data_IF_605921057172
#
_entry.id   IF_605921057172
#
_cell.length_a   1.000
_cell.length_b   1.000
_cell.length_c   1.000
_cell.angle_alpha   90.00
_cell.angle_beta   90.00
_cell.angle_gamma   90.00
#
_symmetry.space_group_name_H-M   'P 1'
#
loop_
_entity.id
_entity.type
_entity.pdbx_description
1 polymer ?
#
# COMPACT_ATOMS: atom_id res chain seq x y z
N UNK A 1 10.22 33.30 63.60
CA UNK A 1 10.52 31.98 62.94
C UNK A 1 9.28 31.63 61.66
N UNK A 2 9.76 31.70 61.09
CA UNK A 2 9.24 30.97 59.50
C UNK A 2 9.80 30.93 58.70
N UNK A 3 10.11 29.48 58.35
CA UNK A 3 11.41 29.07 57.26
C UNK A 3 10.59 29.32 55.55
N UNK A 4 10.87 29.34 54.77
CA UNK A 4 10.46 29.17 53.57
C UNK A 4 11.69 28.87 52.27
N UNK A 5 11.41 27.57 51.69
CA UNK A 5 12.80 26.96 51.11
C UNK A 5 12.55 27.73 50.15
N UNK A 6 13.19 27.95 49.11
CA UNK A 6 13.52 27.80 47.47
C UNK A 6 13.22 26.16 46.92
N UNK A 7 11.95 26.75 46.46
CA UNK A 7 11.49 25.46 45.00
C UNK A 7 12.66 25.46 44.32
N UNK A 8 13.39 24.29 44.33
CA UNK A 8 14.24 23.75 42.82
C UNK A 8 13.21 23.13 41.97
N UNK A 9 12.86 24.39 40.65
CA UNK A 9 11.66 23.63 39.96
C UNK A 9 13.32 23.29 38.88
N UNK A 10 13.44 22.00 38.62
CA UNK A 10 14.11 21.27 37.53
C UNK A 10 13.40 21.55 36.39
N UNK A 11 13.82 22.31 35.89
CA UNK A 11 12.77 22.29 34.22
C UNK A 11 13.78 21.46 33.38
N UNK A 12 13.73 19.94 33.54
CA UNK A 12 14.05 18.99 32.44
C UNK A 12 12.97 19.36 31.35
N UNK A 13 12.83 20.24 30.28
CA UNK A 13 12.16 19.99 29.52
C UNK A 13 12.47 20.60 28.14
N UNK A 14 12.71 19.74 26.93
CA UNK A 14 13.24 19.96 25.87
C UNK A 14 14.25 20.66 25.12
N UNK A 15 15.18 20.38 25.76
CA UNK A 15 16.31 20.31 24.61
C UNK A 15 15.82 19.52 23.49
N UNK A 16 15.57 19.66 22.00
CA UNK A 16 15.42 18.71 21.20
C UNK A 16 17.00 18.51 21.03
N UNK A 17 16.39 17.43 20.28
CA UNK A 17 17.67 16.77 19.28
C UNK A 17 17.91 17.43 18.27
N UNK A 18 19.04 18.26 18.38
CA UNK A 18 19.57 18.60 17.04
C UNK A 18 20.55 17.28 16.54
N UNK A 19 19.94 17.13 15.60
CA UNK A 19 21.07 16.01 14.93
C UNK A 19 20.58 14.41 15.41
N UNK A 20 20.13 14.17 15.64
CA UNK A 20 19.43 13.02 16.45
C UNK A 20 18.10 12.21 15.04
N UNK A 21 18.97 11.26 14.52
CA UNK A 21 18.35 9.71 13.69
C UNK A 21 16.94 9.45 14.24
N UNK A 22 16.69 9.53 15.35
CA UNK A 22 15.78 9.04 15.80
C UNK A 22 14.22 9.43 15.36
N UNK A 23 13.39 9.10 15.46
CA UNK A 23 11.80 9.25 14.97
C UNK A 23 11.33 8.57 13.57
N UNK A 24 10.32 8.97 13.11
CA UNK A 24 9.53 8.70 12.36
C UNK A 24 9.31 8.97 11.24
N UNK A 25 10.13 8.15 9.61
CA UNK A 25 10.44 8.78 8.11
C UNK A 25 9.86 8.58 7.24
N UNK A 26 8.93 9.42 6.58
CA UNK A 26 8.27 8.83 5.17
C UNK A 26 8.97 10.06 3.97
N UNK A 27 8.75 8.72 2.57
CA UNK A 27 8.98 9.31 1.71
C UNK A 27 8.44 8.44 0.74
N UNK A 28 8.90 8.70 -0.45
CA UNK A 28 8.08 8.15 -1.75
C UNK A 28 9.92 7.29 -2.22
N UNK A 29 9.51 6.13 -2.63
CA UNK A 29 10.89 5.67 -3.28
C UNK A 29 10.44 4.58 -4.49
N UNK A 30 10.65 4.73 -5.54
CA UNK A 30 9.93 4.18 -6.74
C UNK A 30 8.68 4.03 -7.13
N UNK A 31 8.16 5.64 -6.65
CA UNK A 31 6.63 5.20 -6.65
C UNK A 31 5.94 4.84 -6.15
N UNK A 32 6.64 4.31 -4.84
CA UNK A 32 5.77 3.54 -3.48
C UNK A 32 5.90 4.70 -2.31
N UNK A 33 4.93 4.73 -1.55
CA UNK A 33 5.35 5.63 -0.19
C UNK A 33 6.39 4.52 0.39
N UNK A 34 6.92 5.01 1.34
CA UNK A 34 8.06 4.16 1.93
C UNK A 34 7.83 4.76 3.71
N UNK A 35 8.07 4.36 4.89
CA UNK A 35 7.41 4.92 6.24
C UNK A 35 8.66 3.93 6.80
N UNK A 36 9.79 4.40 7.62
CA UNK A 36 10.76 4.16 8.65
C UNK A 36 10.40 4.80 10.08
N UNK A 37 10.61 4.15 10.92
CA UNK A 37 10.63 4.45 12.48
C UNK A 37 12.29 4.11 12.64
N UNK A 38 13.10 4.77 13.28
CA UNK A 38 14.48 4.89 13.81
C UNK A 38 14.52 5.43 15.35
N UNK A 39 15.65 4.32 15.65
CA UNK A 39 15.88 4.27 16.90
C UNK A 39 17.32 4.45 17.35
N UNK A 40 17.99 5.57 17.53
CA UNK A 40 19.54 5.72 17.75
C UNK A 40 19.74 5.53 18.93
N UNK A 41 21.03 4.22 19.31
CA UNK A 41 21.63 4.71 20.67
C UNK A 41 23.30 4.55 20.19
N UNK A 42 23.65 6.20 20.56
CA UNK A 42 25.18 6.08 20.33
C UNK A 42 25.12 6.26 18.75
N UNK A 43 26.19 5.26 18.38
CA UNK A 43 26.42 5.36 16.92
C UNK A 43 25.61 3.97 16.28
N UNK A 44 25.07 3.49 17.01
CA UNK A 44 24.49 2.45 16.75
C UNK A 44 22.92 2.62 16.13
N UNK A 45 22.30 2.30 15.08
CA UNK A 45 20.98 2.62 14.65
C UNK A 45 20.12 1.11 14.24
N UNK A 46 18.80 1.04 15.84
CA UNK A 46 17.80 0.19 14.98
C UNK A 46 16.81 0.70 14.11
N UNK A 47 15.93 -0.12 13.58
CA UNK A 47 14.36 0.66 13.20
C UNK A 47 13.73 -0.45 12.34
N UNK A 48 12.24 -0.05 12.29
CA UNK A 48 11.69 -0.70 11.10
C UNK A 48 11.11 0.12 10.04
N UNK A 49 10.56 -0.48 9.33
CA UNK A 49 10.33 0.06 7.77
C UNK A 49 9.06 -0.93 7.47
N UNK A 50 8.55 -0.06 5.95
CA UNK A 50 7.64 -0.67 5.08
C UNK A 50 6.62 0.45 3.90
N UNK A 51 5.87 0.21 3.65
CA UNK A 51 4.93 0.87 2.97
C UNK A 51 4.39 2.20 3.58
N UNK A 52 3.70 2.06 4.88
CA UNK A 52 3.30 2.89 6.01
C UNK A 52 3.77 2.30 7.33
N UNK A 53 2.99 3.62 8.67
CA UNK A 53 3.27 3.16 9.70
C UNK A 53 2.93 1.56 10.77
N UNK A 54 1.79 1.40 10.12
CA UNK A 54 1.05 0.29 10.19
C UNK A 54 1.35 -0.82 9.78
N UNK A 55 2.21 -1.20 8.66
CA UNK A 55 3.17 -1.80 7.53
C UNK A 55 4.44 -2.07 7.89
N UNK A 56 5.08 -1.93 8.60
CA UNK A 56 6.17 -1.81 9.07
C UNK A 56 6.85 -3.34 9.05
N UNK A 57 7.25 -4.08 8.11
CA UNK A 57 7.44 -5.26 7.86
C UNK A 57 8.85 -5.58 8.27
N UNK A 58 9.39 -4.82 7.74
CA UNK A 58 11.12 -4.83 8.06
C UNK A 58 11.44 -4.08 9.48
N UNK A 59 12.48 -5.14 10.01
CA UNK A 59 13.52 -4.89 11.00
C UNK A 59 15.11 -4.72 10.59
N UNK A 60 15.71 -3.78 11.33
CA UNK A 60 17.38 -3.79 11.16
C UNK A 60 17.49 -3.30 12.58
N UNK A 61 18.96 -3.80 12.71
CA UNK A 61 19.61 -3.49 14.11
C UNK A 61 21.26 -3.33 13.57
N UNK A 62 21.61 -3.44 12.57
CA UNK A 62 23.30 -2.85 12.33
C UNK A 62 23.31 -1.67 11.78
N UNK A 63 22.44 -0.75 12.21
CA UNK A 63 22.94 0.40 11.37
C UNK A 63 23.45 1.52 12.34
N UNK A 64 24.52 2.62 11.44
CA UNK A 64 25.22 2.99 12.09
C UNK A 64 24.83 4.65 11.36
N UNK A 65 25.05 5.67 12.87
CA UNK A 65 25.17 6.97 12.66
C UNK A 65 26.96 7.76 13.01
N UNK A 66 27.54 8.36 11.91
CA UNK A 66 28.37 8.97 12.51
C UNK A 66 28.34 10.72 11.76
N UNK A 67 28.55 11.65 12.39
CA UNK A 67 28.10 13.11 12.56
C UNK A 67 26.53 13.07 11.84
N UNK A 68 26.43 13.39 10.25
CA UNK A 68 25.30 13.49 9.82
C UNK A 68 25.21 12.10 8.44
N UNK A 69 26.14 11.47 9.01
CA UNK A 69 25.70 10.50 7.85
C UNK A 69 25.31 9.14 8.58
N UNK A 70 24.49 8.42 7.72
CA UNK A 70 24.03 7.25 8.19
C UNK A 70 23.87 5.94 6.52
N UNK A 71 24.02 4.98 7.90
CA UNK A 71 24.35 3.63 7.13
C UNK A 71 23.36 2.70 8.12
N UNK A 72 22.46 1.99 7.07
CA UNK A 72 21.53 1.06 7.33
C UNK A 72 21.63 -0.10 6.36
N UNK A 73 21.07 -1.09 6.95
CA UNK A 73 20.34 -2.07 5.46
C UNK A 73 19.08 -2.70 5.99
N UNK A 74 18.15 -3.07 5.02
CA UNK A 74 17.17 -3.60 6.04
C UNK A 74 16.76 -4.25 4.91
N UNK A 75 16.50 -5.87 4.85
CA UNK A 75 16.46 -6.56 3.61
C UNK A 75 17.39 -6.24 2.61
N UNK A 76 17.71 -6.65 1.24
CA UNK A 76 18.60 -5.96 0.30
C UNK A 76 18.72 -4.73 -0.30
N UNK A 77 17.94 -3.85 0.62
CA UNK A 77 18.11 -2.38 0.58
C UNK A 77 19.53 -2.01 1.47
N UNK A 78 20.43 -1.13 0.80
CA UNK A 78 21.28 -0.28 1.70
C UNK A 78 20.98 1.16 1.44
N UNK A 79 21.03 1.66 2.36
CA UNK A 79 20.73 3.42 2.54
C UNK A 79 22.08 3.54 2.67
N UNK A 80 22.70 4.72 2.07
CA UNK A 80 23.64 5.93 2.84
C UNK A 80 22.89 7.08 2.28
N UNK A 81 22.76 7.88 3.64
CA UNK A 81 22.05 9.17 3.91
C UNK A 81 22.11 9.72 4.58
N UNK A 82 22.32 11.25 4.22
CA UNK A 82 22.71 12.06 5.46
C UNK A 82 21.63 12.70 5.68
N UNK A 83 21.67 13.36 6.66
CA UNK A 83 20.70 14.05 7.57
C UNK A 83 20.68 15.62 7.91
N UNK A 84 19.90 16.15 7.25
CA UNK A 84 19.50 17.93 7.68
C UNK A 84 18.56 18.15 8.06
N UNK A 85 18.74 18.97 9.15
CA UNK A 85 17.54 18.81 10.09
C UNK A 85 16.55 17.72 9.99
N UNK A 86 15.64 18.04 9.27
CA UNK A 86 13.78 17.18 9.09
C UNK A 86 14.13 16.64 7.87
N UNK A 87 15.15 16.65 7.48
CA UNK A 87 15.22 15.59 5.87
C UNK A 87 16.55 14.93 5.93
N UNK A 88 16.45 13.42 5.50
CA UNK A 88 17.35 12.60 5.27
C UNK A 88 16.87 12.76 3.71
N UNK A 89 18.46 12.90 3.11
CA UNK A 89 18.22 12.25 1.37
C UNK A 89 19.68 11.50 1.30
N UNK A 90 19.74 10.69 0.09
CA UNK A 90 20.80 10.14 -0.19
C UNK A 90 20.69 8.83 -1.19
N UNK A 91 21.44 7.99 -1.21
CA UNK A 91 21.41 6.66 -2.12
C UNK A 91 20.98 5.69 -1.33
N UNK A 92 19.84 4.46 -2.00
CA UNK A 92 19.25 3.73 -1.89
C UNK A 92 20.31 2.72 -2.68
N UNK A 93 20.75 1.23 -2.68
CA UNK A 93 21.35 0.68 -3.26
C UNK A 93 20.73 -0.71 -3.09
N UNK A 94 20.17 -1.28 -4.39
CA UNK A 94 19.33 -2.73 -4.47
C UNK A 94 19.51 -3.23 -5.76
N UNK A 95 19.40 -4.56 -5.47
CA UNK A 95 19.99 -5.28 -7.19
C UNK A 95 20.94 -4.52 -7.87
N UNK A 96 22.15 -3.97 -7.38
CA UNK A 96 23.20 -3.50 -7.99
C UNK A 96 22.70 -1.71 -9.00
N UNK A 97 21.65 -1.47 -8.51
CA UNK A 97 21.11 -0.16 -8.81
C UNK A 97 21.17 0.87 -7.90
N UNK A 98 21.15 1.87 -7.82
CA UNK A 98 21.42 3.40 -7.14
C UNK A 98 19.65 4.07 -7.65
N UNK A 99 19.93 4.24 -6.44
CA UNK A 99 18.58 5.17 -6.62
C UNK A 99 18.18 6.58 -5.42
N UNK A 100 18.06 7.52 -5.74
CA UNK A 100 17.96 8.66 -5.10
C UNK A 100 16.41 8.38 -4.33
N UNK A 101 16.85 8.20 -2.50
CA UNK A 101 15.75 8.52 -1.75
C UNK A 101 15.85 9.88 -0.93
N UNK A 102 14.46 10.59 -0.62
CA UNK A 102 14.43 11.65 0.27
C UNK A 102 12.65 11.08 1.32
N UNK A 103 13.82 11.10 2.02
CA UNK A 103 12.84 11.03 3.76
C UNK A 103 13.00 12.29 4.41
N UNK A 104 11.32 12.71 4.86
CA UNK A 104 11.38 13.49 5.60
C UNK A 104 10.88 13.74 6.91
N UNK A 105 11.01 14.16 7.96
CA UNK A 105 10.45 13.94 9.68
C UNK A 105 9.24 13.69 9.75
N UNK A 106 8.52 12.50 9.89
CA UNK A 106 7.16 12.61 10.18
C UNK A 106 7.25 13.53 12.05
N UNK A 107 6.38 14.56 11.74
CA UNK A 107 6.04 15.46 12.84
C UNK A 107 5.71 14.80 13.86
N UNK A 108 5.94 14.30 15.19
CA UNK A 108 4.69 13.84 16.42
C UNK A 108 3.68 14.91 16.59
N UNK A 109 2.75 15.49 15.59
CA UNK A 109 1.82 16.07 16.06
C UNK A 109 0.73 15.42 16.09
N UNK A 110 0.71 15.31 17.35
CA UNK A 110 -0.65 15.47 18.41
C UNK A 110 -1.10 16.99 18.15
N UNK A 111 -1.49 17.23 16.75
CA UNK A 111 -2.08 18.00 16.51
C UNK A 111 -2.68 18.77 14.87
N UNK A 112 -3.83 18.80 14.85
CA UNK A 112 -4.91 19.18 13.68
C UNK A 112 -4.42 20.35 12.47
N UNK A 113 -3.12 20.00 11.58
CA UNK A 113 -2.79 20.70 10.82
C UNK A 113 -4.12 20.48 9.85
N UNK A 114 -4.73 21.41 8.94
CA UNK A 114 -5.33 20.87 8.46
C UNK A 114 -5.31 19.97 7.11
N UNK A 115 -5.91 18.62 7.01
CA UNK A 115 -5.75 17.80 6.06
C UNK A 115 -6.47 18.09 5.44
N UNK A 116 -6.07 18.82 4.42
CA UNK A 116 -7.20 19.11 2.88
C UNK A 116 -6.11 19.94 2.02
N UNK A 117 -6.00 19.40 0.96
CA UNK A 117 -5.35 19.70 -0.06
C UNK A 117 -5.61 21.79 -0.28
N UNK A 118 -4.39 22.37 -0.68
CA UNK A 118 -4.46 23.60 -1.17
C UNK A 118 -5.45 23.93 -2.03
N UNK A 119 -5.29 23.39 -3.01
CA UNK A 119 -6.26 23.55 -4.33
C UNK A 119 -7.02 22.52 -5.08
N UNK A 120 -8.07 22.04 -5.17
CA UNK A 120 -8.68 20.81 -5.66
C UNK A 120 -9.34 21.17 -6.99
N UNK A 121 -9.10 20.26 -8.06
CA UNK A 121 -10.09 20.19 -8.70
C UNK A 121 -10.73 18.89 -8.58
N UNK A 122 -11.91 18.81 -9.02
CA UNK A 122 -12.82 17.79 -9.21
C UNK A 122 -13.70 17.90 -10.79
N UNK A 123 -13.14 16.98 -11.05
CA UNK A 123 -14.36 17.10 -12.57
C UNK A 123 -14.72 15.67 -13.14
N UNK A 124 -16.14 15.40 -13.61
CA UNK A 124 -16.40 14.05 -14.39
C UNK A 124 -15.64 14.11 -15.66
N UNK A 125 -14.76 12.79 -15.61
CA UNK A 125 -13.86 12.16 -16.59
C UNK A 125 -14.69 11.99 -18.20
N UNK A 126 -14.02 12.98 -19.28
CA UNK A 126 -14.70 12.57 -20.71
C UNK A 126 -15.13 11.21 -20.75
N UNK A 127 -16.37 11.17 -21.92
CA UNK A 127 -16.60 10.39 -21.99
C UNK A 127 -15.59 9.17 -22.79
N UNK A 128 -15.12 7.97 -22.29
CA UNK A 128 -14.12 7.59 -22.72
C UNK A 128 -14.15 6.23 -24.01
N UNK A 129 -13.95 6.45 -25.18
CA UNK A 129 -14.38 5.84 -26.34
C UNK A 129 -13.79 4.21 -25.86
N UNK A 130 -14.90 3.04 -25.97
CA UNK A 130 -14.23 1.94 -26.01
C UNK A 130 -12.97 1.60 -27.14
N UNK A 131 -12.16 0.74 -26.27
CA UNK A 131 -11.12 0.62 -26.85
C UNK A 131 -10.07 1.19 -27.01
N UNK A 132 -10.10 2.88 -26.40
CA UNK A 132 -8.86 3.86 -26.74
C UNK A 132 -7.89 4.07 -26.01
N UNK A 133 -7.40 2.83 -25.33
CA UNK A 133 -6.76 2.45 -24.15
C UNK A 133 -6.06 3.14 -23.33
N UNK A 134 -7.03 3.75 -22.72
CA UNK A 134 -6.90 5.21 -21.73
C UNK A 134 -7.23 4.33 -20.32
N UNK A 135 -6.29 3.95 -19.95
CA UNK A 135 -6.37 3.64 -18.42
C UNK A 135 -6.15 4.34 -17.31
N UNK A 136 -7.38 4.13 -15.98
CA UNK A 136 -7.30 4.47 -15.17
C UNK A 136 -6.30 5.04 -14.28
N UNK A 137 -5.35 5.97 -13.83
CA UNK A 137 -4.56 6.24 -12.95
C UNK A 137 -4.50 7.07 -12.10
N UNK A 138 -3.50 7.04 -11.33
CA UNK A 138 -3.29 7.78 -9.71
C UNK A 138 -2.00 8.08 -9.81
N UNK A 139 -1.50 9.14 -10.11
CA UNK A 139 -0.18 9.92 -10.02
C UNK A 139 -0.08 11.07 -8.54
N UNK A 140 1.23 10.47 -7.74
CA UNK A 140 1.58 11.27 -7.01
C UNK A 140 3.33 11.78 -7.10
N UNK A 141 3.46 13.19 -7.59
CA UNK A 141 4.37 13.97 -7.61
C UNK A 141 4.67 14.72 -6.79
N UNK A 142 5.53 14.86 -6.37
CA UNK A 142 6.35 16.40 -5.23
C UNK A 142 5.22 17.07 -5.11
N UNK A 143 4.25 17.94 -4.17
CA UNK A 143 3.08 18.03 -4.41
C UNK A 143 2.00 18.43 -5.18
N UNK A 144 1.57 17.27 -5.81
CA UNK A 144 0.84 17.20 -7.26
C UNK A 144 -0.07 15.71 -6.69
N UNK A 145 -1.09 15.27 -6.32
CA UNK A 145 -2.03 14.07 -6.52
C UNK A 145 -3.18 14.58 -8.12
N UNK A 146 -2.32 13.59 -9.28
CA UNK A 146 -3.50 13.59 -10.40
C UNK A 146 -4.06 12.27 -10.31
N UNK A 147 -5.40 12.18 -10.75
CA UNK A 147 -6.11 11.04 -11.06
C UNK A 147 -6.68 11.55 -12.25
N UNK A 148 -6.41 10.29 -13.20
CA UNK A 148 -7.05 10.50 -14.33
C UNK A 148 -8.07 9.02 -14.35
N UNK A 149 -9.68 9.11 -15.04
CA UNK A 149 -10.54 8.12 -15.33
C UNK A 149 -10.67 7.43 -13.94
N UNK A 150 -10.67 7.79 -12.85
CA UNK A 150 -10.50 7.24 -11.50
C UNK A 150 -12.68 7.24 -11.60
N UNK A 151 -12.86 5.54 -10.85
CA UNK A 151 -13.96 5.71 -10.04
C UNK A 151 -14.18 6.30 -9.12
N UNK A 152 -15.26 6.78 -8.70
CA UNK A 152 -15.27 7.05 -6.65
C UNK A 152 -15.08 5.96 -6.15
N UNK A 153 -15.16 4.50 -6.69
CA UNK A 153 -15.42 3.03 -5.53
C UNK A 153 -13.17 2.71 -5.77
N UNK A 154 -13.20 3.19 -7.10
CA UNK A 154 -10.88 2.70 -6.64
C UNK A 154 -10.71 4.21 -5.95
N UNK A 155 -11.19 5.24 -6.13
CA UNK A 155 -10.64 6.34 -4.75
C UNK A 155 -10.78 5.54 -3.38
N UNK A 156 -11.90 5.44 -3.09
CA UNK A 156 -12.26 4.81 -1.76
C UNK A 156 -11.41 3.30 -1.67
N UNK A 157 -10.92 2.85 -2.51
CA UNK A 157 -10.49 1.43 -2.54
C UNK A 157 -9.22 1.65 -1.64
N UNK A 158 -8.80 2.65 -2.64
CA UNK A 158 -7.32 2.81 -2.53
C UNK A 158 -6.75 3.58 -1.20
N UNK A 159 -7.62 4.73 -0.24
CA UNK A 159 -7.48 5.43 0.46
C UNK A 159 -7.94 4.85 1.71
N UNK A 160 -8.89 3.84 1.57
CA UNK A 160 -9.07 3.07 2.66
C UNK A 160 -8.63 1.93 2.94
N UNK A 161 -7.65 1.53 2.03
CA UNK A 161 -7.04 0.30 2.19
C UNK A 161 -7.80 -0.98 1.92
N UNK A 162 -8.27 -1.01 0.99
CA UNK A 162 -9.81 -2.17 1.62
C UNK A 162 -10.13 -2.26 -0.07
N UNK A 163 -10.68 -3.93 -0.28
CA UNK A 163 -10.33 -4.66 -1.58
C UNK A 163 -12.10 -4.62 -2.04
N UNK A 164 -12.47 -4.85 -3.08
CA UNK A 164 -13.53 -4.20 -3.91
C UNK A 164 -14.60 -5.22 -3.04
N UNK A 165 -15.13 -6.12 -2.94
CA UNK A 165 -15.57 -7.12 -1.97
C UNK A 165 -15.77 -6.68 -0.58
N UNK A 166 -15.48 -6.03 -0.12
CA UNK A 166 -15.36 -5.00 1.28
C UNK A 166 -15.77 -3.75 1.21
N UNK A 167 -16.65 -3.17 0.06
CA UNK A 167 -17.04 -1.91 -0.63
C UNK A 167 -18.50 -2.05 -1.13
N UNK A 168 -19.47 -1.69 -0.40
CA UNK A 168 -20.60 -1.64 -0.57
C UNK A 168 -21.20 -0.08 -0.62
N UNK A 169 -22.10 0.27 -1.72
CA UNK A 169 -22.73 1.23 -1.77
C UNK A 169 -23.75 1.57 -3.24
N UNK A 170 -23.68 2.89 -3.69
CA UNK A 170 -24.78 3.22 -4.51
C UNK A 170 -23.55 2.49 -5.62
N UNK A 171 -24.62 2.09 -7.39
CA UNK A 171 -23.75 1.49 -8.05
C UNK A 171 -23.27 2.11 -9.12
N UNK A 172 -23.49 3.74 -9.13
CA UNK A 172 -22.85 4.64 -9.96
C UNK A 172 -21.14 5.04 -9.99
N UNK A 173 -21.13 4.43 -8.57
CA UNK A 173 -19.47 4.84 -7.96
C UNK A 173 -18.74 3.59 -8.74
N UNK A 174 -19.24 2.44 -9.52
CA UNK A 174 -18.04 1.64 -10.34
C UNK A 174 -18.20 2.26 -11.60
N UNK A 175 -19.08 2.87 -11.97
CA UNK A 175 -19.34 3.38 -13.54
C UNK A 175 -18.58 4.90 -13.81
N UNK A 176 -18.75 5.72 -12.56
CA UNK A 176 -19.02 7.21 -13.17
C UNK A 176 -17.44 7.27 -12.87
N UNK A 177 -16.29 8.06 -14.18
CA UNK A 177 -15.39 8.40 -13.79
C UNK A 177 -15.33 9.86 -13.50
N UNK A 178 -13.83 9.92 -12.49
CA UNK A 178 -13.60 11.49 -12.40
C UNK A 178 -12.21 12.04 -12.63
N UNK A 179 -11.63 13.26 -13.02
CA UNK A 179 -10.33 13.71 -12.92
C UNK A 179 -10.22 14.64 -12.01
N UNK A 180 -8.96 14.07 -10.80
CA UNK A 180 -8.77 15.13 -9.98
C UNK A 180 -8.01 15.75 -10.14
N UNK A 181 -7.05 16.66 -9.94
CA UNK A 181 -5.85 17.40 -9.45
C UNK A 181 -6.36 18.19 -8.29
N UNK A 182 -5.10 17.95 -7.49
CA UNK A 182 -4.95 18.00 -6.11
C UNK A 182 -3.45 19.07 -5.71
N UNK A 183 -3.46 20.24 -5.07
CA UNK A 183 -2.04 20.56 -5.13
C UNK A 183 -1.77 20.26 -3.33
N UNK A 184 -0.29 20.30 -2.93
CA UNK A 184 -0.68 19.97 -1.26
C UNK A 184 1.50 20.69 -1.40
N UNK A 185 1.25 20.57 0.25
CA UNK A 185 2.85 21.40 -0.07
C UNK A 185 3.73 19.57 -0.40
N UNK A 186 5.06 20.19 -0.77
CA UNK A 186 5.99 19.20 -1.35
C UNK A 186 6.49 18.11 -0.76
N UNK A 187 6.37 18.42 0.65
CA UNK A 187 6.87 18.04 1.63
C UNK A 187 5.82 17.38 2.14
N UNK A 188 4.55 17.16 1.79
CA UNK A 188 3.57 15.95 2.06
C UNK A 188 3.77 14.27 2.35
N UNK A 189 3.74 14.15 3.42
CA UNK A 189 3.96 12.36 3.24
C UNK A 189 2.82 11.69 2.65
N UNK A 190 3.17 10.15 2.51
CA UNK A 190 1.97 9.87 1.84
C UNK A 190 1.01 9.49 2.44
N UNK A 191 1.24 9.24 4.01
CA UNK A 191 0.17 9.10 4.39
C UNK A 191 -0.58 10.30 4.89
N UNK A 192 -0.13 11.83 5.10
CA UNK A 192 -0.94 12.47 5.18
C UNK A 192 -1.79 12.94 3.69
N UNK A 193 -1.21 12.62 2.38
CA UNK A 193 -1.93 12.52 0.98
C UNK A 193 -3.41 11.85 1.37
N UNK A 194 -3.06 10.71 2.04
CA UNK A 194 -4.07 9.66 2.29
C UNK A 194 -5.30 10.12 3.28
N UNK A 195 -5.23 10.76 4.25
CA UNK A 195 -6.01 11.39 5.15
C UNK A 195 -6.75 12.58 4.30
N UNK A 196 -5.35 13.74 3.32
CA UNK A 196 -6.15 14.57 2.93
C UNK A 196 -6.80 14.26 1.77
N UNK A 197 -6.87 12.81 0.56
CA UNK A 197 -7.95 12.63 -0.25
C UNK A 197 -9.13 11.60 0.41
N UNK A 198 -8.90 11.39 1.84
CA UNK A 198 -10.59 11.17 2.62
C UNK A 198 -11.04 12.40 3.09
N UNK A 199 -10.64 13.21 3.63
CA UNK A 199 -11.49 14.94 3.67
C UNK A 199 -11.62 15.17 2.37
N UNK A 200 -11.04 15.61 1.06
CA UNK A 200 -11.43 15.24 -0.10
C UNK A 200 -12.48 14.81 -0.36
N UNK A 201 -12.64 13.67 -0.27
CA UNK A 201 -14.17 13.04 -0.38
C UNK A 201 -15.10 13.00 0.38
N UNK A 202 -14.90 13.17 1.63
CA UNK A 202 -15.81 13.82 2.65
C UNK A 202 -16.39 14.74 2.33
N UNK A 203 -15.75 16.15 1.66
CA UNK A 203 -16.18 17.33 1.40
C UNK A 203 -16.70 17.33 0.47
N UNK A 204 -15.86 16.64 -0.76
CA UNK A 204 -16.63 17.43 -2.39
C UNK A 204 -17.50 16.18 -2.70
N UNK A 205 -17.52 14.81 -2.26
CA UNK A 205 -18.52 13.85 -2.86
C UNK A 205 -19.88 13.94 -1.62
N UNK A 206 -19.28 14.52 0.10
CA UNK A 206 -20.45 14.18 0.93
C UNK A 206 -20.58 12.81 1.19
N UNK A 207 -19.30 12.18 1.07
CA UNK A 207 -18.92 10.94 1.64
C UNK A 207 -19.14 10.71 3.36
N UNK A 208 -20.05 9.84 3.05
CA UNK A 208 -20.49 9.06 4.20
C UNK A 208 -20.52 7.86 4.44
N UNK A 209 -19.81 7.47 5.99
CA UNK A 209 -19.42 5.63 5.45
C UNK A 209 -19.19 5.31 6.78
N UNK A 210 -20.25 4.02 6.75
CA UNK A 210 -20.00 3.36 8.39
C UNK A 210 -19.32 1.77 8.18
N UNK A 211 -18.71 1.45 9.17
CA UNK A 211 -17.94 -0.11 9.18
C UNK A 211 -18.59 -0.84 9.10
N UNK A 212 -19.01 -2.40 9.14
CA UNK A 212 -19.45 -3.25 9.09
C UNK A 212 -19.06 -4.63 9.39
N UNK A 213 -19.19 -5.34 10.41
CA UNK A 213 -18.58 -6.71 10.10
C UNK A 213 -19.86 -7.86 9.85
N UNK A 214 -19.16 -8.68 8.71
CA UNK A 214 -20.25 -9.52 8.12
C UNK A 214 -19.46 -11.13 7.89
N UNK A 215 -20.34 -12.08 8.44
CA UNK A 215 -19.82 -13.61 7.95
C UNK A 215 -20.43 -13.79 7.04
N UNK A 216 -18.87 -13.97 6.29
CA UNK A 216 -19.17 -13.93 4.74
C UNK A 216 -18.25 -15.51 4.26
N UNK A 217 -19.41 -15.87 2.89
CA UNK A 217 -17.97 -17.45 2.67
C UNK A 217 -16.96 -16.51 1.93
N UNK A 218 -15.51 -17.33 2.31
CA UNK A 218 -14.35 -17.22 1.75
C UNK A 218 -13.88 -18.33 1.68
N UNK A 219 -12.90 -18.35 0.89
CA UNK A 219 -11.62 -19.01 0.95
C UNK A 219 -10.33 -19.29 1.96
N UNK A 220 -10.25 -19.59 2.89
CA UNK A 220 -9.14 -19.32 3.78
C UNK A 220 -7.80 -20.22 2.86
N UNK A 221 -6.48 -19.40 2.83
CA UNK A 221 -5.61 -19.93 2.09
C UNK A 221 -4.48 -20.28 3.07
N UNK A 222 -4.16 -21.76 3.10
CA UNK A 222 -3.56 -22.38 4.42
C UNK A 222 -2.65 -23.46 3.61
N UNK A 223 -1.44 -23.83 4.89
CA UNK A 223 -0.44 -24.64 4.33
C UNK A 223 -1.13 -25.74 4.27
N UNK A 224 -0.98 -26.44 3.21
CA UNK A 224 -1.51 -28.00 2.66
C UNK A 224 -0.94 -29.08 4.22
N UNK A 225 -1.05 -30.43 3.96
CA UNK A 225 -0.98 -31.41 4.58
C UNK A 225 0.79 -31.87 4.23
N UNK A 226 1.11 -31.66 3.24
CA UNK A 226 2.55 -31.88 2.91
C UNK A 226 3.48 -30.71 3.21
N UNK A 227 2.75 -29.55 4.00
CA UNK A 227 3.93 -28.58 4.59
C UNK A 227 4.29 -27.51 3.33
N UNK A 228 4.94 -26.47 3.75
CA UNK A 228 4.76 -24.98 2.90
C UNK A 228 6.28 -25.82 1.67
N UNK A 229 6.14 -25.41 0.68
CA UNK A 229 7.23 -25.53 -0.48
C UNK A 229 7.77 -23.90 -0.84
N UNK A 230 6.86 -23.12 -0.76
CA UNK A 230 7.59 -21.64 -0.37
C UNK A 230 8.72 -22.03 0.38
N UNK A 231 10.02 -20.88 -0.29
CA UNK A 231 11.28 -20.88 0.47
C UNK A 231 10.86 -19.15 0.81
N UNK A 232 11.28 -18.70 2.59
CA UNK A 232 11.19 -17.50 2.61
C UNK A 232 12.43 -16.83 1.86
N UNK A 233 12.02 -15.35 1.03
CA UNK A 233 13.42 -14.79 0.67
C UNK A 233 13.53 -13.76 1.33
N UNK A 234 14.68 -13.22 1.39
CA UNK A 234 15.21 -11.48 1.89
C UNK A 234 14.20 -10.37 1.81
N UNK A 235 13.60 -9.98 1.81
CA UNK A 235 12.66 -8.64 1.60
C UNK A 235 13.36 -7.64 0.58
N UNK A 236 12.89 -7.29 -0.57
CA UNK A 236 13.44 -6.56 -1.81
C UNK A 236 12.41 -5.89 -2.73
N UNK A 237 12.71 -5.77 -3.78
CA UNK A 237 11.86 -4.80 -4.86
C UNK A 237 10.92 -6.27 -4.84
N UNK A 238 9.87 -6.05 -4.23
CA UNK A 238 8.67 -6.55 -4.35
C UNK A 238 7.72 -6.92 -6.14
N UNK A 239 7.61 -7.61 -6.91
CA UNK A 239 7.38 -7.52 -8.01
C UNK A 239 6.50 -8.61 -8.47
N UNK A 240 5.05 -7.93 -8.80
CA UNK A 240 4.18 -9.31 -9.06
C UNK A 240 3.84 -9.40 -10.73
N UNK A 241 3.72 -9.76 -11.48
CA UNK A 241 3.24 -9.69 -12.82
C UNK A 241 2.20 -11.18 -13.03
N UNK A 242 1.59 -10.88 -13.84
CA UNK A 242 0.23 -11.93 -14.17
C UNK A 242 0.05 -11.78 -15.43
N UNK A 243 -0.04 -12.80 -16.00
CA UNK A 243 -0.28 -13.55 -17.86
C UNK A 243 -1.50 -14.38 -17.80
N UNK A 244 -2.17 -14.54 -18.56
CA UNK A 244 -2.94 -15.28 -18.53
C UNK A 244 -2.48 -17.11 -18.12
N UNK A 245 -2.62 -17.96 -17.15
CA UNK A 245 -2.30 -19.18 -16.64
C UNK A 245 -0.57 -18.91 -15.70
N UNK A 246 -0.28 -18.07 -15.64
CA UNK A 246 0.85 -17.36 -15.06
C UNK A 246 0.67 -16.24 -13.89
N UNK A 247 1.18 -16.64 -12.65
CA UNK A 247 1.57 -15.35 -11.74
C UNK A 247 3.18 -15.91 -11.31
N UNK A 248 4.06 -14.89 -11.26
CA UNK A 248 5.09 -14.61 -11.07
C UNK A 248 5.30 -13.53 -9.97
N UNK A 249 5.37 -13.98 -8.44
CA UNK A 249 5.87 -13.27 -7.49
C UNK A 249 7.29 -13.46 -6.97
N UNK A 250 7.86 -12.44 -7.01
CA UNK A 250 8.87 -11.97 -6.68
C UNK A 250 9.41 -11.23 -5.10
N UNK A 251 9.42 -11.62 -4.30
CA UNK A 251 10.29 -10.93 -2.84
C UNK A 251 8.47 -10.45 -2.37
N UNK A 252 7.99 -10.78 -2.42
CA UNK A 252 5.74 -9.88 -2.00
C UNK A 252 5.51 -10.83 -0.97
N UNK A 253 5.18 -10.43 0.04
CA UNK A 253 4.38 -10.85 1.21
C UNK A 253 3.11 -11.62 0.67
N UNK A 254 2.32 -12.40 1.58
CA UNK A 254 1.59 -13.45 0.91
C UNK A 254 -0.03 -12.40 0.51
N UNK A 255 -0.12 -11.28 1.43
CA UNK A 255 -1.24 -10.36 1.07
C UNK A 255 -1.19 -10.16 0.08
N UNK A 256 -0.09 -10.18 -1.28
CA UNK A 256 0.16 -9.93 -2.39
C UNK A 256 -0.74 -10.83 -3.44
N UNK A 257 -0.29 -12.04 -2.77
CA UNK A 257 -1.06 -13.72 -3.84
C UNK A 257 -2.74 -13.61 -3.10
N UNK A 258 -2.47 -13.26 -1.87
CA UNK A 258 -3.98 -13.57 -1.70
C UNK A 258 -5.27 -12.35 -2.12
N UNK A 259 -4.29 -11.26 -2.96
CA UNK A 259 -5.31 -10.34 -3.20
C UNK A 259 -5.43 -10.95 -5.02
N UNK A 260 -4.27 -11.27 -5.28
CA UNK A 260 -4.63 -12.08 -6.43
C UNK A 260 -4.85 -13.09 -6.85
N UNK A 261 -5.20 -14.16 -6.03
CA UNK A 261 -6.09 -15.52 -5.65
C UNK A 261 -8.47 -15.02 -5.53
N UNK A 262 -7.86 -13.63 -4.96
CA UNK A 262 -9.57 -12.74 -4.44
C UNK A 262 -9.87 -12.83 -5.93
N UNK A 263 -9.09 -12.04 -6.79
CA UNK A 263 -9.54 -11.97 -8.20
C UNK A 263 -9.81 -13.11 -9.14
N UNK A 264 -9.33 -14.09 -8.97
CA UNK A 264 -9.09 -15.00 -9.46
C UNK A 264 -10.47 -16.26 -9.30
N UNK A 265 -10.98 -16.01 -8.27
CA UNK A 265 -12.08 -17.03 -7.35
C UNK A 265 -13.07 -16.15 -7.22
N UNK A 266 -14.57 -16.54 -7.24
CA UNK A 266 -15.65 -16.66 -6.88
C UNK A 266 -15.95 -15.93 -5.35
N UNK A 267 -15.00 -15.85 -4.41
CA UNK A 267 -15.28 -15.72 -3.14
C UNK A 267 -13.91 -14.71 -2.60
N UNK A 268 -13.82 -14.35 -1.63
CA UNK A 268 -12.56 -13.27 -0.65
C UNK A 268 -11.62 -14.47 -0.57
N UNK A 269 -10.07 -14.68 -0.78
CA UNK A 269 -8.96 -15.34 -0.25
C UNK A 269 -8.65 -14.64 0.85
N UNK A 270 -8.97 -15.58 1.66
CA UNK A 270 -7.92 -14.83 3.51
C UNK A 270 -6.68 -15.53 3.64
N UNK A 271 -5.85 -14.84 3.79
CA UNK A 271 -4.18 -15.65 4.22
C UNK A 271 -4.60 -16.16 5.37
N UNK A 272 -4.55 -17.37 6.25
CA UNK A 272 -4.86 -18.03 6.96
C UNK A 272 -3.09 -19.23 6.94
N UNK A 273 -2.58 -18.56 6.20
CA UNK A 273 -1.10 -19.77 6.04
C UNK A 273 -0.22 -19.65 7.73
N UNK A 274 -0.30 -18.25 7.90
CA UNK A 274 0.71 -17.78 9.19
C UNK A 274 2.03 -17.44 8.83
N UNK A 275 2.11 -17.29 7.37
CA UNK A 275 3.60 -16.68 6.61
C UNK A 275 3.60 -15.21 6.87
N UNK A 276 4.73 -14.55 7.63
CA UNK A 276 4.84 -12.89 7.48
C UNK A 276 5.81 -12.73 6.72
N UNK A 277 7.26 -13.78 5.99
CA UNK A 277 8.19 -13.66 5.43
C UNK A 277 7.96 -13.12 3.59
N UNK A 278 8.78 -12.76 3.31
CA UNK A 278 8.66 -12.58 1.74
C UNK A 278 8.95 -14.00 0.58
N UNK A 279 8.24 -14.05 -0.35
CA UNK A 279 8.41 -15.04 -0.79
C UNK A 279 8.50 -14.74 -2.27
N UNK A 280 9.00 -15.80 -3.67
CA UNK A 280 9.20 -15.24 -4.51
C UNK A 280 9.23 -17.25 -5.06
N UNK A 281 8.14 -16.98 -6.15
CA UNK A 281 7.70 -17.96 -6.43
C UNK A 281 6.29 -18.24 -7.82
N UNK A 282 6.50 -18.81 -8.51
CA UNK A 282 5.92 -18.99 -10.02
C UNK A 282 4.74 -20.32 -9.97
N UNK A 283 3.73 -19.55 -10.34
CA UNK A 283 2.47 -20.46 -10.03
C UNK A 283 2.35 -20.57 -11.59
N UNK A 284 2.02 -21.71 -12.11
CA UNK A 284 1.34 -22.28 -13.32
C UNK A 284 0.20 -23.14 -13.44
N UNK A 285 -0.90 -22.61 -14.12
CA UNK A 285 -2.22 -23.12 -14.42
C UNK A 285 -2.77 -23.18 -15.72
N UNK A 286 -3.87 -24.21 -16.24
CA UNK A 286 -4.77 -23.73 -17.47
C UNK A 286 -5.68 -22.96 -17.09
N UNK A 287 -5.80 -21.67 -17.23
CA UNK A 287 -6.89 -20.83 -17.32
C UNK A 287 -8.44 -21.45 -17.61
N UNK A 288 -9.15 -21.60 -17.18
CA UNK A 288 -10.28 -21.87 -17.20
C UNK A 288 -11.29 -20.74 -18.25
N UNK A 289 -11.38 -21.32 -19.39
CA UNK A 289 -12.11 -20.10 -20.27
C UNK A 289 -12.99 -19.50 -20.02
N UNK A 290 -12.59 -18.16 -19.59
CA UNK A 290 -13.68 -17.55 -19.36
C UNK A 290 -13.58 -15.85 -20.47
N UNK A 291 -14.57 -15.86 -21.22
CA UNK A 291 -14.78 -14.86 -22.03
C UNK A 291 -13.48 -13.85 -22.70
N UNK A 292 -12.39 -14.55 -23.56
CA UNK A 292 -12.28 -13.78 -24.49
C UNK A 292 -13.80 -13.28 -25.91
N UNK A 293 -13.54 -12.07 -26.48
CA UNK A 293 -14.76 -11.82 -27.12
C UNK A 293 -14.25 -12.84 -28.48
N UNK A 294 -14.80 -13.64 -28.95
CA UNK A 294 -14.83 -14.56 -29.86
C UNK A 294 -14.30 -13.98 -31.55
N UNK A 295 -13.10 -14.39 -31.38
CA UNK A 295 -11.92 -13.93 -32.96
C UNK A 295 -13.61 -13.70 -34.18
N UNK A 296 -13.16 -12.56 -34.88
CA UNK A 296 -13.56 -12.63 -35.81
C UNK A 296 -13.71 -13.70 -36.80
N UNK A 297 -15.20 -13.96 -37.52
CA UNK A 297 -15.03 -15.73 -37.97
C UNK A 297 -13.78 -16.14 -38.74
N UNK A 298 -12.84 -16.87 -38.76
CA UNK A 298 -12.14 -18.26 -39.23
C UNK A 298 -10.74 -18.04 -38.68
N UNK A 299 -10.87 -18.02 -37.44
CA UNK A 299 -10.01 -18.57 -36.58
C UNK A 299 -9.34 -20.60 -36.56
N UNK A 300 -8.75 -21.39 -36.65
CA UNK A 300 -8.70 -22.63 -36.61
C UNK A 300 -8.63 -22.74 -34.92
N UNK A 301 -9.54 -23.65 -34.47
CA UNK A 301 -9.79 -24.40 -33.24
C UNK A 301 -8.27 -24.31 -32.58
N UNK A 302 -8.17 -24.13 -31.61
CA UNK A 302 -6.73 -23.91 -30.79
C UNK A 302 -7.03 -25.45 -29.84
N UNK A 303 -6.42 -26.26 -29.91
CA UNK A 303 -6.47 -27.83 -28.62
C UNK A 303 -6.20 -26.89 -27.50
N UNK A 304 -7.45 -27.36 -26.56
CA UNK A 304 -7.55 -27.43 -25.38
C UNK A 304 -6.28 -27.67 -24.50
N UNK A 305 -5.95 -26.95 -23.94
CA UNK A 305 -4.31 -26.83 -23.37
C UNK A 305 -4.99 -28.12 -22.08
N UNK A 306 -3.98 -29.03 -21.96
CA UNK A 306 -4.45 -30.10 -20.73
C UNK A 306 -2.96 -29.31 -19.61
N UNK A 307 -3.89 -28.64 -18.97
CA UNK A 307 -2.63 -28.41 -17.36
C UNK A 307 -3.51 -28.43 -16.33
N UNK A 308 -2.55 -28.17 -15.42
CA UNK A 308 -3.23 -28.12 -14.03
C UNK A 308 -4.54 -27.08 -13.75
N UNK A 309 -5.32 -27.59 -13.04
CA UNK A 309 -6.24 -26.22 -12.92
C UNK A 309 -5.17 -25.13 -11.00
N UNK A 310 -5.98 -24.15 -11.06
CA UNK A 310 -5.51 -23.26 -10.51
C UNK A 310 -5.62 -23.95 -8.83
N UNK A 311 -6.28 -24.72 -8.49
CA UNK A 311 -6.38 -25.16 -6.80
C UNK A 311 -5.34 -26.08 -6.86
N UNK A 312 -4.93 -27.16 -7.96
CA UNK A 312 -4.28 -27.93 -8.11
C UNK A 312 -2.62 -27.48 -8.64
N UNK A 313 -2.28 -26.12 -8.72
CA UNK A 313 -1.10 -25.64 -9.06
C UNK A 313 -0.71 -25.36 -7.58
N UNK A 314 -1.98 -24.64 -6.45
CA UNK A 314 -1.50 -23.94 -4.96
C UNK A 314 -0.94 -25.53 -4.35
N UNK A 315 -1.53 -26.23 -4.88
CA UNK A 315 -0.92 -27.67 -3.87
C UNK A 315 0.69 -28.23 -4.38
N UNK A 316 0.87 -27.12 -5.45
CA UNK A 316 2.47 -27.93 -5.86
C UNK A 316 3.35 -26.84 -4.84
N UNK A 317 2.92 -25.88 -4.81
CA UNK A 317 3.47 -24.90 -3.16
C UNK A 317 3.49 -25.30 -1.90
N UNK A 318 2.50 -26.56 -2.07
CA UNK A 318 2.49 -27.15 -0.70
C UNK A 318 1.19 -26.26 0.09
N UNK A 319 0.17 -25.22 -0.79
CA UNK A 319 -0.71 -24.12 -0.74
C UNK A 319 -2.29 -24.95 -0.77
N UNK A 320 -3.11 -24.96 -0.10
CA UNK A 320 -4.53 -25.01 -0.41
C UNK A 320 -5.91 -23.35 -0.40
N UNK A 321 -6.95 -23.69 -0.58
CA UNK A 321 -7.88 -22.73 -0.29
C UNK A 321 -8.86 -23.89 0.63
N UNK A 322 -8.89 -23.34 1.39
CA UNK A 322 -10.20 -23.94 2.43
C UNK A 322 -11.78 -23.22 2.50
N UNK A 323 -13.12 -23.41 1.64
CA UNK A 323 -14.18 -22.66 2.21
C UNK A 323 -14.03 -22.66 3.37
N UNK A 324 -14.82 -21.64 3.84
CA UNK A 324 -15.00 -20.97 5.18
C UNK A 324 -15.24 -20.06 5.12
N UNK A 325 -16.51 -19.86 6.76
CA UNK A 325 -17.03 -18.59 6.84
C UNK A 325 -16.51 -17.86 7.85
N UNK A 326 -15.56 -16.22 7.63
CA UNK A 326 -14.86 -15.72 8.48
C UNK A 326 -15.71 -14.31 8.59
N UNK A 327 -15.39 -13.65 9.66
CA UNK A 327 -16.35 -12.14 9.81
C UNK A 327 -14.71 -11.22 8.67
N UNK A 328 -15.46 -10.64 8.11
CA UNK A 328 -14.89 -9.58 6.95
C UNK A 328 -15.03 -8.27 7.74
N UNK A 329 -14.81 -6.94 7.87
CA UNK A 329 -15.18 -5.72 8.17
C UNK A 329 -15.09 -5.29 6.49
N UNK A 330 -16.41 -4.67 6.53
CA UNK A 330 -16.95 -4.15 5.07
C UNK A 330 -17.07 -2.78 5.66
N UNK A 331 -16.77 -1.89 4.33
CA UNK A 331 -17.35 -0.55 4.75
C UNK A 331 -18.70 -0.37 3.45
N UNK A 332 -19.74 0.86 4.21
CA UNK A 332 -20.63 0.68 3.71
C UNK A 332 -20.68 2.54 3.53
N UNK A 333 -21.21 2.32 1.91
CA UNK A 333 -21.27 3.61 1.57
C UNK A 333 -22.28 4.23 2.07
N UNK A 334 -23.13 5.19 2.90
CA UNK A 334 -24.22 5.58 3.49
C UNK A 334 -24.98 6.62 2.09
N UNK A 335 -24.01 7.41 1.89
CA UNK A 335 -23.77 8.44 0.90
C UNK A 335 -23.16 8.64 0.02
N UNK A 336 -22.87 9.08 -1.06
CA UNK A 336 -22.22 10.15 -2.12
C UNK A 336 -22.96 10.57 -2.83
N UNK A 337 -22.13 11.82 -2.98
CA UNK A 337 -22.73 12.95 -4.36
C UNK A 337 -22.64 12.74 -5.49
N UNK A 338 -23.31 12.54 -6.58
CA UNK A 338 -22.71 12.12 -8.24
C UNK A 338 -22.11 13.27 -8.62
N UNK A 339 -22.51 14.40 -8.43
CA UNK A 339 -22.30 15.53 -8.56
C UNK A 339 -20.73 16.02 -7.45
N UNK A 340 -19.63 16.10 -7.27
CA UNK A 340 -19.31 17.10 -6.61
C UNK A 340 -19.11 18.40 -6.52
N UNK A 341 -18.98 18.92 -4.96
CA UNK A 341 -19.31 20.31 -4.69
C UNK A 341 -18.07 21.14 -5.60
N UNK A 342 -18.40 21.89 -6.30
CA UNK A 342 -17.48 23.13 -7.22
C UNK A 342 -16.63 23.85 -5.76
N UNK A 343 -15.83 24.05 -6.72
CA UNK A 343 -14.72 25.59 -5.75
C UNK A 343 -15.26 26.53 -5.58
#
# INVERSE_FOLDING_TARGET
MKIWVPLFFMAVAAMGQEGSVTGKWSGIFLDVPVYITLKQNGSKLAGIGGPTEKQQLLEFRDGSVEGDHILFAAGTYHFDLRLAGDIMRGEVTYDGQVNKIYLKRVPDRSGTASLAFEVVSVEHSPAVPPGSGVNSSMKLDPGRLTCTNVSLKKLILNMYDVKDYQVSGPAWMDTELFDIVATMPRDTTGEEVIAMAKTLLADRFHLAIHKETKEVPVYGLVVGKNGMKLKEVEFGRGETSTRPGKYTAKMTPMTNFTNFLSRQMDRPVIDMTGLKGFYSFELEWTPEESAVPKPLEGGAAVDSAVGPSLMSALQQLGLKLEPRRAPVETLVIDRADRTPTEN
#
